data_IF_493688923030
#
_entry.id   IF_493688923030
#
_cell.length_a   1.000
_cell.length_b   1.000
_cell.length_c   1.000
_cell.angle_alpha   90.00
_cell.angle_beta   90.00
_cell.angle_gamma   90.00
#
_symmetry.space_group_name_H-M   'P 1'
#
loop_
_entity.id
_entity.type
_entity.pdbx_description
1 polymer ?
#
# COMPACT_ATOMS: atom_id res chain seq x y z
N UNK A 1 22.75 -14.36 -1.43
CA UNK A 1 24.08 -15.32 -1.80
C UNK A 1 23.33 -16.25 -2.77
N UNK A 2 22.33 -16.76 -2.13
CA UNK A 2 21.69 -18.13 -2.86
C UNK A 2 20.91 -17.44 -4.05
N UNK A 3 20.02 -16.60 -4.47
CA UNK A 3 19.14 -16.03 -5.41
C UNK A 3 20.37 -16.09 -6.62
N UNK A 4 21.32 -15.11 -6.27
CA UNK A 4 22.06 -14.70 -7.23
C UNK A 4 22.99 -15.88 -7.86
N UNK A 5 23.85 -16.80 -7.10
CA UNK A 5 24.21 -18.57 -7.65
C UNK A 5 23.04 -18.67 -8.07
N UNK A 6 21.86 -18.78 -7.97
CA UNK A 6 21.03 -19.57 -9.26
C UNK A 6 20.77 -19.04 -9.94
N UNK A 7 20.80 -17.87 -10.36
CA UNK A 7 20.94 -16.63 -11.01
C UNK A 7 22.03 -17.39 -12.49
N UNK A 8 23.25 -17.45 -11.72
CA UNK A 8 24.07 -17.39 -12.78
C UNK A 8 24.39 -18.96 -13.28
N UNK A 9 23.62 -19.81 -12.28
CA UNK A 9 23.73 -21.46 -12.57
C UNK A 9 22.53 -21.54 -14.05
N UNK A 10 21.35 -20.64 -13.95
CA UNK A 10 20.38 -20.56 -15.11
C UNK A 10 21.23 -20.00 -16.33
N UNK A 11 22.27 -18.95 -15.76
CA UNK A 11 22.48 -18.37 -17.24
C UNK A 11 23.13 -19.16 -17.62
N UNK A 12 24.02 -20.11 -17.20
CA UNK A 12 25.53 -21.10 -17.97
C UNK A 12 24.17 -22.30 -18.33
N UNK A 13 23.14 -22.50 -18.36
CA UNK A 13 22.23 -23.63 -18.68
C UNK A 13 21.35 -23.06 -19.75
N UNK A 14 20.69 -21.86 -19.60
CA UNK A 14 19.84 -21.06 -20.50
C UNK A 14 20.22 -20.93 -21.92
N UNK A 15 18.96 -21.37 -22.78
CA UNK A 15 18.80 -21.28 -24.12
C UNK A 15 19.02 -19.34 -24.64
N UNK A 16 19.55 -18.84 -25.51
CA UNK A 16 19.14 -17.80 -25.81
C UNK A 16 17.48 -17.26 -25.67
N UNK A 17 16.58 -18.12 -26.15
CA UNK A 17 15.14 -18.15 -25.79
C UNK A 17 14.67 -18.13 -24.25
N UNK A 18 15.07 -19.08 -24.07
CA UNK A 18 14.85 -18.94 -22.04
C UNK A 18 15.74 -17.65 -21.62
N UNK A 19 16.72 -17.13 -22.07
CA UNK A 19 17.29 -16.01 -21.51
C UNK A 19 16.70 -14.45 -21.97
N UNK A 20 15.93 -14.70 -22.90
CA UNK A 20 15.36 -13.65 -23.83
C UNK A 20 14.23 -13.33 -22.75
N UNK A 21 13.36 -14.46 -22.76
CA UNK A 21 12.23 -14.21 -21.92
C UNK A 21 11.92 -14.02 -20.53
N UNK A 22 13.34 -14.82 -19.90
CA UNK A 22 13.85 -13.72 -18.27
C UNK A 22 14.05 -12.79 -18.33
N UNK A 23 14.46 -11.98 -19.56
CA UNK A 23 14.61 -10.42 -19.43
C UNK A 23 13.19 -10.00 -19.37
N UNK A 24 12.66 -10.13 -20.11
CA UNK A 24 11.09 -9.52 -20.38
C UNK A 24 10.79 -10.08 -19.15
N UNK A 25 10.69 -10.93 -18.09
CA UNK A 25 10.04 -11.21 -16.66
C UNK A 25 10.54 -10.61 -16.10
N UNK A 26 11.78 -10.34 -16.19
CA UNK A 26 12.53 -9.41 -15.09
C UNK A 26 12.18 -8.37 -14.49
N UNK A 27 11.95 -7.72 -16.13
CA UNK A 27 11.26 -6.43 -15.35
C UNK A 27 10.22 -6.18 -15.37
N UNK A 28 9.03 -7.25 -15.76
CA UNK A 28 7.89 -7.56 -15.03
C UNK A 28 7.71 -7.60 -13.47
N UNK A 29 8.62 -8.74 -13.24
CA UNK A 29 8.73 -8.95 -11.69
C UNK A 29 9.23 -7.70 -10.96
N UNK A 30 10.00 -6.53 -11.51
CA UNK A 30 10.53 -5.40 -10.84
C UNK A 30 9.10 -4.93 -10.53
N UNK A 31 8.84 -4.13 -11.35
CA UNK A 31 7.51 -4.02 -11.40
C UNK A 31 5.98 -4.35 -10.20
N UNK A 32 6.09 -5.70 -10.47
CA UNK A 32 4.70 -6.70 -9.65
C UNK A 32 5.59 -6.37 -8.02
N UNK A 33 6.35 -6.33 -8.07
CA UNK A 33 7.53 -6.01 -6.56
C UNK A 33 7.10 -4.32 -5.98
N UNK A 34 7.28 -3.35 -6.57
CA UNK A 34 6.74 -2.44 -6.47
C UNK A 34 5.07 -2.06 -6.21
N UNK A 35 4.57 -2.90 -7.29
CA UNK A 35 2.87 -2.54 -7.21
C UNK A 35 2.27 -3.39 -6.06
N UNK A 36 2.98 -4.91 -6.06
CA UNK A 36 2.44 -5.64 -4.38
C UNK A 36 2.67 -5.01 -2.96
N UNK A 37 3.83 -4.33 -3.12
CA UNK A 37 3.82 -3.34 -2.07
C UNK A 37 3.19 -2.67 -1.34
N UNK A 38 2.57 -1.67 -2.85
CA UNK A 38 1.53 -0.44 -2.76
C UNK A 38 0.30 -1.49 -2.05
N UNK A 39 0.12 -2.64 -2.50
CA UNK A 39 -1.14 -2.74 -2.04
C UNK A 39 -1.01 -3.90 -0.58
N UNK A 40 -0.52 -4.17 -0.07
CA UNK A 40 0.24 -4.71 0.70
C UNK A 40 -0.40 -3.28 1.97
N UNK A 41 0.56 -2.41 1.38
CA UNK A 41 0.66 -0.79 2.40
C UNK A 41 -0.61 -0.69 2.72
N UNK A 42 -1.77 -0.27 1.13
CA UNK A 42 -2.72 0.52 1.38
C UNK A 42 -3.72 -0.70 2.21
N UNK A 43 -3.89 -2.26 2.19
CA UNK A 43 -4.25 -2.78 2.53
C UNK A 43 -4.40 -2.83 4.23
N UNK A 44 -3.24 -2.62 4.80
CA UNK A 44 -2.79 -2.32 6.21
C UNK A 44 -2.97 -0.63 6.86
N UNK A 45 -2.80 0.05 5.82
CA UNK A 45 -3.44 1.37 5.95
C UNK A 45 -5.32 1.18 6.55
N UNK A 46 -6.01 0.63 5.86
CA UNK A 46 -7.24 0.19 5.86
C UNK A 46 -7.71 0.01 7.29
N UNK A 47 -6.75 -1.26 7.77
CA UNK A 47 -6.71 -2.45 8.90
C UNK A 47 -6.64 -0.81 10.03
N UNK A 48 -5.56 -0.36 9.94
CA UNK A 48 -5.28 0.85 10.89
C UNK A 48 -5.69 2.09 11.05
N UNK A 49 -7.06 2.12 9.90
CA UNK A 49 -7.08 3.73 9.93
C UNK A 49 -6.44 4.74 9.65
N UNK A 50 -5.15 4.42 8.80
CA UNK A 50 -3.97 5.82 8.55
C UNK A 50 -3.94 5.81 7.18
N UNK A 51 -5.34 6.84 6.70
CA UNK A 51 -4.83 6.98 5.52
C UNK A 51 -3.67 7.68 4.98
N UNK A 52 -3.33 7.68 3.27
CA UNK A 52 -2.35 8.46 2.86
C UNK A 52 -2.25 10.05 3.06
N UNK A 53 -1.23 10.49 3.36
CA UNK A 53 -1.75 11.83 2.84
C UNK A 53 -2.36 13.05 2.23
N UNK A 54 -2.23 12.46 1.25
CA UNK A 54 -3.36 12.73 0.20
C UNK A 54 -4.82 12.71 0.42
N UNK A 55 -5.21 11.49 1.03
CA UNK A 55 -6.59 11.40 1.74
C UNK A 55 -6.78 11.96 2.88
N UNK A 56 -5.84 12.38 4.05
CA UNK A 56 -5.86 13.06 4.92
C UNK A 56 -5.96 14.67 4.92
N UNK A 57 -5.60 14.89 4.19
CA UNK A 57 -5.53 16.41 3.82
C UNK A 57 -6.85 16.81 3.94
N UNK A 58 -8.07 16.00 3.18
CA UNK A 58 -9.20 16.82 2.75
C UNK A 58 -9.67 16.90 4.19
N UNK A 59 -10.12 17.87 4.57
CA UNK A 59 -11.16 18.26 5.66
C UNK A 59 -12.07 19.50 4.82
N UNK A 60 -13.69 18.56 5.17
CA UNK A 60 -14.45 19.32 4.45
C UNK A 60 -15.58 20.64 5.50
N UNK A 61 -14.66 20.59 6.79
CA UNK A 61 -15.21 21.24 7.53
C UNK A 61 -14.78 23.00 7.28
N UNK A 62 -16.02 23.68 7.76
CA UNK A 62 -15.80 24.96 7.43
C UNK A 62 -16.43 26.04 8.51
N UNK A 63 -15.98 26.79 8.55
CA UNK A 63 -16.57 27.99 9.86
C UNK A 63 -17.59 28.16 9.60
N UNK A 64 -19.09 28.18 10.45
CA UNK A 64 -20.34 28.63 10.90
C UNK A 64 -20.64 29.60 11.67
N UNK A 65 -21.18 30.64 11.51
CA UNK A 65 -21.45 31.73 11.99
C UNK A 65 -22.65 31.59 12.96
N UNK A 66 -21.89 31.07 14.16
CA UNK A 66 -22.17 31.16 15.57
C UNK A 66 -23.40 31.94 16.28
N UNK A 67 -22.80 33.49 15.54
CA UNK A 67 -23.96 34.37 16.06
C UNK A 67 -25.06 34.37 15.78
N UNK A 68 -25.62 33.73 14.84
CA UNK A 68 -27.25 33.54 13.91
C UNK A 68 -27.67 31.96 14.33
N UNK A 69 -26.90 30.85 14.78
CA UNK A 69 -27.65 29.85 14.99
C UNK A 69 -27.04 29.50 16.07
N UNK A 70 -28.12 29.09 16.98
CA UNK A 70 -27.91 28.48 19.07
C UNK A 70 -27.08 27.36 18.62
N UNK A 71 -26.78 26.69 19.22
CA UNK A 71 -25.70 26.11 19.70
C UNK A 71 -25.96 24.92 19.39
N UNK A 72 -26.91 23.89 19.40
CA UNK A 72 -27.16 22.48 18.80
C UNK A 72 -27.58 22.54 17.36
N UNK A 73 -28.06 23.58 16.69
CA UNK A 73 -27.93 23.52 15.22
C UNK A 73 -26.52 23.62 15.15
N UNK A 74 -25.55 24.75 15.14
CA UNK A 74 -24.13 24.64 15.03
C UNK A 74 -23.84 23.24 15.28
N UNK A 75 -23.48 22.77 16.17
CA UNK A 75 -23.43 21.38 16.52
C UNK A 75 -23.70 19.99 15.60
N UNK A 76 -25.03 20.52 15.01
CA UNK A 76 -25.31 19.21 14.20
C UNK A 76 -24.77 19.64 12.78
N UNK A 77 -24.49 20.68 12.64
CA UNK A 77 -23.67 20.99 10.98
C UNK A 77 -22.46 20.86 11.07
N UNK A 78 -21.81 21.20 12.50
CA UNK A 78 -20.37 20.26 12.24
C UNK A 78 -20.45 18.99 12.30
N UNK A 79 -21.06 18.21 12.82
CA UNK A 79 -21.30 17.01 13.21
C UNK A 79 -21.81 16.18 11.20
N UNK A 80 -22.51 17.14 10.53
CA UNK A 80 -22.39 16.80 9.70
C UNK A 80 -21.28 17.20 8.42
N UNK A 81 -20.84 17.96 8.78
CA UNK A 81 -19.06 18.30 8.09
C UNK A 81 -18.38 16.92 8.65
N UNK A 82 -18.43 16.98 9.46
CA UNK A 82 -17.52 15.66 10.24
C UNK A 82 -17.71 14.16 9.75
N UNK A 83 -19.44 14.01 9.18
CA UNK A 83 -19.30 12.59 8.37
C UNK A 83 -19.61 12.71 7.02
N UNK A 84 -19.45 13.90 6.35
CA UNK A 84 -19.09 14.43 4.97
C UNK A 84 -17.76 13.62 4.93
N UNK A 85 -16.31 14.41 5.88
CA UNK A 85 -15.24 14.20 5.98
C UNK A 85 -14.83 12.76 5.93
N UNK A 86 -15.38 11.71 6.49
CA UNK A 86 -15.12 10.63 7.50
C UNK A 86 -15.92 9.87 5.85
N UNK A 87 -16.90 10.00 5.73
CA UNK A 87 -17.50 9.30 4.27
C UNK A 87 -16.27 9.03 3.10
N UNK A 88 -16.10 10.64 2.97
CA UNK A 88 -14.81 11.07 2.09
C UNK A 88 -13.74 10.19 2.19
N UNK A 89 -13.19 9.94 2.88
CA UNK A 89 -11.89 9.37 3.65
C UNK A 89 -11.98 7.93 2.83
N UNK A 90 -13.09 7.48 3.82
CA UNK A 90 -13.49 5.94 3.77
C UNK A 90 -13.82 5.57 1.84
N UNK A 91 -14.53 5.90 1.20
CA UNK A 91 -14.47 5.94 -0.04
C UNK A 91 -13.49 6.11 -0.83
N UNK A 92 -12.95 7.10 -0.62
CA UNK A 92 -11.05 7.59 -1.08
C UNK A 92 -10.08 6.34 -1.33
N UNK A 93 -10.25 5.62 0.54
CA UNK A 93 -9.51 4.95 0.67
C UNK A 93 -10.14 3.24 0.40
N UNK A 94 -10.97 3.07 0.19
CA UNK A 94 -11.88 1.83 -0.75
C UNK A 94 -11.35 2.16 -2.45
N UNK A 95 -11.63 3.31 -2.68
CA UNK A 95 -10.71 2.75 -4.31
C UNK A 95 -9.43 2.85 -4.21
N UNK A 96 -8.14 3.58 -3.91
CA UNK A 96 -7.42 3.15 -3.51
C UNK A 96 -6.63 1.73 -3.16
N UNK A 97 -7.41 1.22 -1.90
CA UNK A 97 -7.12 -0.11 -2.23
C UNK A 97 -7.85 -0.93 -3.64
N UNK A 98 -8.99 -0.74 -3.97
CA UNK A 98 -9.40 -1.28 -4.93
C UNK A 98 -8.78 -1.29 -6.48
N UNK A 99 -8.02 0.17 -6.90
CA UNK A 99 -7.21 0.50 -7.45
C UNK A 99 -5.61 -0.29 -7.54
N UNK A 100 -4.86 -0.04 -6.39
CA UNK A 100 -3.74 -0.86 -5.89
C UNK A 100 -3.76 -2.58 -6.41
N UNK A 101 -4.41 -2.82 -5.80
CA UNK A 101 -5.29 -4.44 -6.13
C UNK A 101 -5.24 -4.53 -7.38
N UNK A 102 -6.29 -4.05 -8.08
CA UNK A 102 -6.46 -4.58 -10.00
C UNK A 102 -4.81 -4.23 -10.44
N UNK A 103 -3.85 -3.37 -10.05
CA UNK A 103 -2.79 -2.83 -10.50
C UNK A 103 -1.86 -3.98 -10.56
N UNK A 104 -1.80 -4.70 -9.10
CA UNK A 104 -1.18 -5.80 -8.66
C UNK A 104 -1.78 -6.83 -9.78
N UNK A 105 -3.05 -7.43 -9.52
CA UNK A 105 -3.62 -8.86 -10.50
C UNK A 105 -3.34 -8.45 -11.66
N UNK A 106 -3.48 -7.51 -12.56
CA UNK A 106 -3.15 -7.44 -13.65
C UNK A 106 -1.31 -7.87 -14.49
N UNK A 107 -0.64 -7.40 -13.40
CA UNK A 107 1.04 -8.11 -13.21
C UNK A 107 1.27 -9.20 -13.29
N UNK A 108 0.47 -10.24 -11.91
CA UNK A 108 0.54 -11.28 -11.48
C UNK A 108 -0.51 -12.24 -12.65
N UNK A 109 -0.74 -11.80 -13.32
CA UNK A 109 -2.00 -12.81 -14.48
C UNK A 109 -0.37 -12.27 -15.75
N UNK A 110 -0.15 -11.52 -16.02
CA UNK A 110 1.09 -11.19 -16.95
C UNK A 110 1.99 -12.25 -16.81
N UNK A 111 2.57 -12.30 -15.61
CA UNK A 111 3.71 -12.72 -14.97
C UNK A 111 3.48 -14.08 -15.09
N UNK A 112 2.21 -15.01 -14.76
CA UNK A 112 2.06 -16.00 -15.33
C UNK A 112 1.83 -16.58 -16.42
N UNK A 113 1.00 -15.47 -17.24
CA UNK A 113 1.56 -16.31 -18.69
C UNK A 113 2.81 -16.24 -19.14
N UNK A 114 3.49 -15.83 -18.65
CA UNK A 114 5.07 -15.67 -19.38
C UNK A 114 5.52 -17.49 -18.69
N UNK A 115 5.24 -17.27 -17.22
CA UNK A 115 5.86 -18.76 -16.44
C UNK A 115 5.17 -19.76 -17.52
N UNK A 116 3.82 -19.85 -17.77
CA UNK A 116 3.45 -21.12 -18.49
C UNK A 116 3.75 -20.97 -19.96
N UNK A 117 4.56 -20.00 -20.59
CA UNK A 117 4.52 -19.93 -21.91
C UNK A 117 6.03 -20.22 -22.00
N UNK A 118 6.87 -20.38 -20.57
CA UNK A 118 8.58 -20.55 -20.80
C UNK A 118 8.90 -21.27 -21.26
N UNK A 119 10.12 -21.78 -22.27
CA UNK A 119 10.22 -22.40 -22.96
C UNK A 119 10.93 -23.61 -22.31
N UNK A 120 10.22 -24.75 -22.85
CA UNK A 120 10.51 -26.02 -22.36
C UNK A 120 10.75 -27.04 -23.92
N UNK A 121 12.14 -27.21 -24.17
CA UNK A 121 11.69 -28.12 -25.40
C UNK A 121 11.56 -29.39 -25.06
N UNK A 122 10.67 -30.12 -25.58
CA UNK A 122 9.62 -31.45 -26.12
C UNK A 122 9.86 -31.61 -27.47
N UNK A 123 10.92 -32.12 -27.80
CA UNK A 123 11.49 -33.35 -28.96
C UNK A 123 11.50 -32.61 -30.22
N UNK A 124 12.57 -33.18 -31.05
CA UNK A 124 12.57 -33.51 -32.61
C UNK A 124 13.63 -32.87 -33.06
N UNK A 125 14.75 -32.26 -32.26
CA UNK A 125 16.35 -32.15 -33.24
C UNK A 125 17.43 -32.65 -32.51
N UNK A 126 17.91 -33.12 -32.95
CA UNK A 126 19.04 -33.82 -32.65
C UNK A 126 20.73 -33.08 -31.98
N UNK A 127 20.81 -31.91 -32.30
CA UNK A 127 21.52 -30.86 -31.85
C UNK A 127 21.29 -29.95 -30.91
N UNK A 128 20.04 -30.70 -29.91
CA UNK A 128 19.51 -29.25 -28.92
C UNK A 128 20.31 -29.63 -27.39
N UNK A 129 21.02 -28.22 -27.01
CA UNK A 129 20.98 -27.99 -25.77
C UNK A 129 20.23 -28.15 -24.95
N UNK A 130 20.75 -28.79 -23.71
CA UNK A 130 19.41 -29.33 -23.19
C UNK A 130 18.78 -28.06 -22.24
N UNK A 131 17.73 -27.83 -22.98
CA UNK A 131 16.61 -26.68 -22.72
C UNK A 131 15.88 -27.25 -21.49
N UNK A 132 15.93 -28.30 -20.51
CA UNK A 132 15.27 -29.18 -19.61
C UNK A 132 15.82 -28.13 -18.59
N UNK A 133 16.87 -28.45 -18.76
CA UNK A 133 17.77 -28.31 -17.50
C UNK A 133 17.86 -26.64 -17.19
N UNK A 134 18.13 -25.80 -18.25
CA UNK A 134 17.68 -24.53 -18.30
C UNK A 134 16.32 -24.12 -17.61
N UNK A 135 15.37 -25.21 -17.99
CA UNK A 135 14.17 -24.59 -17.15
C UNK A 135 13.94 -24.53 -15.65
N UNK A 136 14.50 -26.10 -15.41
CA UNK A 136 14.53 -25.89 -14.66
C UNK A 136 14.96 -24.74 -13.35
N UNK A 137 16.39 -24.58 -13.84
CA UNK A 137 17.68 -23.83 -13.01
C UNK A 137 16.80 -22.46 -13.12
N UNK A 138 16.14 -22.45 -14.35
CA UNK A 138 15.05 -20.82 -14.48
C UNK A 138 14.09 -20.62 -12.89
N UNK A 139 13.20 -22.04 -12.96
CA UNK A 139 12.39 -21.97 -11.78
C UNK A 139 12.75 -22.11 -10.35
N UNK A 140 14.00 -22.85 -10.46
CA UNK A 140 14.73 -22.42 -8.60
C UNK A 140 14.76 -21.42 -8.68
N UNK A 141 15.58 -20.72 -9.42
CA UNK A 141 15.98 -19.03 -9.47
C UNK A 141 14.73 -18.13 -9.44
N UNK A 142 13.51 -18.31 -9.98
CA UNK A 142 12.21 -17.47 -9.84
C UNK A 142 11.36 -17.72 -8.72
N UNK A 143 11.55 -18.95 -7.86
CA UNK A 143 11.40 -19.22 -6.98
C UNK A 143 11.78 -18.14 -5.43
N UNK A 144 13.16 -18.10 -5.79
CA UNK A 144 14.06 -17.75 -4.54
C UNK A 144 13.87 -15.77 -5.01
N UNK A 145 13.66 -15.17 -6.22
CA UNK A 145 13.24 -14.64 -6.61
C UNK A 145 12.09 -13.92 -5.31
N UNK A 146 10.83 -14.65 -5.95
CA UNK A 146 9.55 -14.53 -5.30
C UNK A 146 9.57 -14.35 -3.82
N UNK A 147 10.03 -15.10 -3.39
CA UNK A 147 10.53 -15.16 -1.48
C UNK A 147 10.96 -13.59 -1.41
N UNK A 148 11.93 -13.28 -2.15
CA UNK A 148 12.76 -12.50 -1.54
C UNK A 148 11.80 -11.08 -1.99
N UNK A 149 11.40 -10.95 -2.92
CA UNK A 149 10.00 -9.97 -3.10
C UNK A 149 9.02 -9.75 -2.13
N UNK A 150 8.59 -11.06 -1.78
CA UNK A 150 7.84 -11.33 -0.75
C UNK A 150 7.99 -10.99 1.35
N UNK A 151 9.34 -11.26 1.54
CA UNK A 151 9.73 -10.47 2.25
C UNK A 151 10.20 -9.48 2.28
N UNK A 152 10.42 -8.64 1.54
CA UNK A 152 10.52 -7.32 1.25
C UNK A 152 9.40 -6.35 0.82
N UNK A 153 8.51 -6.99 0.65
CA UNK A 153 6.86 -6.40 1.10
C UNK A 153 6.90 -6.78 2.62
N UNK A 154 6.64 -7.32 3.01
CA UNK A 154 6.72 -7.62 4.68
C UNK A 154 7.56 -6.42 5.17
N UNK A 155 8.86 -6.54 4.81
CA UNK A 155 9.42 -5.46 5.94
C UNK A 155 9.21 -4.09 5.46
N UNK A 156 8.59 -4.10 4.33
CA UNK A 156 7.75 -2.31 3.98
C UNK A 156 6.85 -2.23 4.90
N UNK A 157 5.99 -2.86 5.48
CA UNK A 157 5.01 -3.05 6.26
C UNK A 157 5.28 -2.29 7.82
N UNK A 158 6.21 -2.89 8.38
CA UNK A 158 6.90 -2.53 9.14
C UNK A 158 7.02 -1.27 10.06
N UNK A 159 6.96 -0.25 9.08
CA UNK A 159 7.06 1.27 9.09
C UNK A 159 5.41 1.52 9.47
N UNK A 160 4.99 0.94 8.52
CA UNK A 160 3.11 1.22 8.92
C UNK A 160 3.11 0.84 10.57
N UNK A 161 3.35 -0.12 11.12
CA UNK A 161 3.21 -0.93 12.17
C UNK A 161 3.96 0.62 13.22
N UNK A 162 5.42 1.07 13.09
CA UNK A 162 5.68 2.04 14.01
C UNK A 162 4.80 3.26 14.00
N UNK A 163 4.28 3.86 12.60
CA UNK A 163 3.09 4.53 12.70
C UNK A 163 2.23 4.74 13.63
N UNK A 164 1.36 3.62 13.31
CA UNK A 164 0.14 2.64 14.15
C UNK A 164 0.17 2.47 15.64
N UNK A 165 1.77 2.51 16.47
CA UNK A 165 2.39 2.31 17.87
C UNK A 165 1.62 3.75 18.21
N UNK A 166 3.21 4.52 17.40
CA UNK A 166 3.13 5.76 17.67
C UNK A 166 2.06 7.69 17.71
N UNK A 167 0.81 6.89 16.93
CA UNK A 167 -0.12 7.30 16.36
C UNK A 167 -1.29 6.92 17.93
N UNK A 168 -1.43 5.77 18.25
CA UNK A 168 -1.76 5.15 19.44
C UNK A 168 -1.56 5.74 20.49
N UNK A 169 0.02 6.03 20.90
CA UNK A 169 0.66 6.39 22.00
C UNK A 169 0.33 8.17 21.94
N UNK A 170 0.07 9.14 20.89
CA UNK A 170 -0.78 10.23 20.45
C UNK A 170 -1.66 10.80 20.91
N UNK A 171 -2.76 9.24 20.42
CA UNK A 171 -4.55 9.50 21.17
C UNK A 171 -4.27 9.31 21.80
N UNK A 172 -3.57 8.63 22.50
CA UNK A 172 -4.06 8.40 24.17
C UNK A 172 -3.78 10.00 25.37
N UNK A 173 -2.56 10.74 24.73
CA UNK A 173 -2.66 11.90 24.77
C UNK A 173 -3.32 13.23 24.69
N UNK A 174 -3.78 12.88 23.65
CA UNK A 174 -4.95 13.85 22.62
C UNK A 174 -6.22 13.40 23.30
N UNK A 175 -6.47 12.99 24.03
CA UNK A 175 -8.17 12.96 24.25
C UNK A 175 -8.47 14.33 24.68
N UNK A 176 -8.70 15.01 23.57
CA UNK A 176 -8.94 16.29 23.62
C UNK A 176 -10.39 16.48 24.25
N UNK A 177 -10.99 16.63 25.43
CA UNK A 177 -12.04 16.92 25.45
C UNK A 177 -12.60 18.85 24.78
N UNK A 178 -13.91 18.68 24.31
CA UNK A 178 -14.15 19.10 22.79
C UNK A 178 -13.60 21.17 23.52
N UNK A 179 -13.01 22.42 23.08
CA UNK A 179 -13.07 23.31 23.61
C UNK A 179 -14.15 24.14 24.30
N UNK A 180 -14.96 23.66 25.27
CA UNK A 180 -16.12 24.44 25.57
C UNK A 180 -15.02 25.99 26.18
N UNK A 181 -15.47 27.12 24.82
CA UNK A 181 -14.84 28.63 25.37
C UNK A 181 -16.21 28.78 26.31
N UNK A 182 -16.25 28.35 27.55
CA UNK A 182 -16.41 28.89 28.95
C UNK A 182 -15.81 30.35 28.85
N UNK A 183 -16.95 31.27 28.22
CA UNK A 183 -15.85 33.05 28.64
C UNK A 183 -15.51 32.78 29.79
N UNK A 184 -14.41 32.68 30.18
CA UNK A 184 -13.99 33.87 31.45
C UNK A 184 -14.09 35.12 31.24
N UNK A 185 -15.74 35.23 31.61
CA UNK A 185 -16.08 36.45 32.41
C UNK A 185 -15.27 36.57 33.25
N UNK A 186 -14.53 37.82 32.51
CA UNK A 186 -13.37 38.50 33.60
C UNK A 186 -14.01 38.90 35.02
N UNK A 187 -13.15 39.31 35.57
CA UNK A 187 -13.42 40.13 36.84
C UNK A 187 -13.40 41.59 36.96
N UNK A 188 -14.22 41.86 36.21
CA UNK A 188 -14.18 43.65 36.03
C UNK A 188 -15.64 43.94 36.59
N UNK A 189 -16.19 43.70 37.72
CA UNK A 189 -17.25 44.44 38.45
C UNK A 189 -17.10 44.85 39.90
N UNK A 190 -16.22 46.07 39.80
CA UNK A 190 -15.59 46.53 40.86
C UNK A 190 -16.83 47.52 40.82
N UNK A 191 -17.95 47.69 41.45
CA UNK A 191 -18.99 48.45 41.95
C UNK A 191 -18.21 48.93 43.40
N UNK A 192 -17.80 50.13 42.82
CA UNK A 192 -17.39 50.97 44.19
C UNK A 192 -18.31 51.86 44.82
N UNK A 193 -18.22 51.90 46.36
CA UNK A 193 -19.16 52.58 46.62
C UNK A 193 -19.65 54.11 46.54
#
# INVERSE_FOLDING_TARGET
MEEYKALEVFEQLATPLQWSTHLVLKSKMKLYGTKSKNYLASTKRVKYDLPPKFISNIDFTFKIDESIFNEDEAQALYNQMRHITKEYRIQAMSLYVQSTNRECEILTDEIKHIIEGFPINTEENDEQVDAESGYIEFKHYNELREKRLNLEAEKSIYFLEIQRVEGEIKEQEEEIIAPTLTRSLGEDFSLQP
#
